data_IF_861020229300
#
_entry.id   IF_861020229300
#
_cell.length_a   1.000
_cell.length_b   1.000
_cell.length_c   1.000
_cell.angle_alpha   90.00
_cell.angle_beta   90.00
_cell.angle_gamma   90.00
#
_symmetry.space_group_name_H-M   'P 1'
#
loop_
_entity.id
_entity.type
_entity.pdbx_description
1 polymer ?
#
# COMPACT_ATOMS: atom_id res chain seq x y z
N UNK A 1 26.42 -59.69 17.55
CA UNK A 1 25.66 -59.36 18.44
C UNK A 1 24.33 -58.39 18.04
N UNK A 2 23.55 -59.07 17.78
CA UNK A 2 22.29 -59.05 18.13
C UNK A 2 21.58 -57.87 18.31
N UNK A 3 20.99 -57.62 16.88
CA UNK A 3 19.43 -57.87 16.80
C UNK A 3 19.10 -56.06 17.41
N UNK A 4 18.26 -55.36 16.45
CA UNK A 4 16.71 -55.65 15.26
C UNK A 4 15.78 -55.20 15.48
N UNK A 5 15.54 -54.27 14.78
CA UNK A 5 14.20 -53.89 13.85
C UNK A 5 12.87 -53.74 15.19
N UNK A 6 11.66 -53.57 14.60
CA UNK A 6 11.11 -52.19 13.31
C UNK A 6 9.93 -51.72 13.66
N UNK A 7 9.73 -51.07 13.01
CA UNK A 7 8.16 -49.98 13.07
C UNK A 7 7.16 -51.25 12.35
N UNK A 8 6.08 -50.80 13.43
CA UNK A 8 4.97 -51.81 12.65
C UNK A 8 3.31 -51.00 13.58
N UNK A 9 2.29 -50.87 12.88
CA UNK A 9 0.91 -49.61 12.64
C UNK A 9 -0.21 -50.15 13.86
N UNK A 10 -1.00 -48.99 13.60
CA UNK A 10 -2.50 -49.29 13.84
C UNK A 10 -3.11 -49.18 15.10
N UNK A 11 -4.36 -47.88 15.55
CA UNK A 11 -4.94 -47.54 16.41
C UNK A 11 -6.16 -47.18 15.88
N UNK A 12 -7.01 -48.19 15.23
CA UNK A 12 -8.52 -47.59 14.79
C UNK A 12 -9.31 -48.22 16.56
N UNK A 13 -10.68 -47.10 16.51
CA UNK A 13 -11.85 -47.17 17.12
C UNK A 13 -11.75 -47.51 18.79
N UNK A 14 -11.89 -46.66 19.60
CA UNK A 14 -12.85 -46.59 20.16
C UNK A 14 -14.20 -45.53 20.27
N UNK A 15 -15.18 -45.43 20.06
CA UNK A 15 -16.57 -44.58 20.18
C UNK A 15 -16.55 -43.72 21.67
N UNK A 16 -16.92 -42.62 20.94
CA UNK A 16 -17.90 -41.30 21.88
C UNK A 16 -18.03 -41.84 22.84
N UNK A 17 -18.02 -39.64 23.81
CA UNK A 17 -18.81 -39.07 24.83
C UNK A 17 -18.90 -37.83 24.22
N UNK A 18 -19.91 -37.31 23.93
CA UNK A 18 -20.75 -35.81 24.28
C UNK A 18 -19.58 -34.47 23.95
N UNK A 19 -19.90 -34.16 22.79
CA UNK A 19 -19.79 -32.39 22.58
C UNK A 19 -20.98 -31.89 23.38
N UNK A 20 -20.09 -30.31 23.84
CA UNK A 20 -21.33 -29.70 24.25
C UNK A 20 -21.85 -29.19 23.05
N UNK A 21 -23.31 -28.91 23.33
CA UNK A 21 -23.99 -28.04 22.28
C UNK A 21 -23.83 -26.34 22.26
N UNK A 22 -23.76 -26.09 21.11
CA UNK A 22 -23.79 -24.53 20.85
C UNK A 22 -24.95 -23.79 21.30
N UNK A 23 -25.01 -22.48 21.85
CA UNK A 23 -26.68 -22.02 22.11
C UNK A 23 -27.39 -21.66 20.61
N UNK A 24 -28.46 -21.83 20.96
CA UNK A 24 -29.59 -21.35 19.30
C UNK A 24 -29.67 -20.07 19.65
N UNK A 25 -29.86 -19.49 18.20
CA UNK A 25 -30.06 -17.81 17.70
C UNK A 25 -31.52 -18.26 18.48
N UNK A 26 -31.73 -16.62 19.39
CA UNK A 26 -33.22 -16.14 19.58
C UNK A 26 -32.90 -15.36 18.40
N UNK A 27 -34.53 -15.17 17.47
CA UNK A 27 -35.08 -14.06 16.53
C UNK A 27 -35.26 -13.30 17.44
N UNK A 28 -34.92 -11.89 17.03
CA UNK A 28 -35.42 -10.63 17.60
C UNK A 28 -35.47 -9.65 16.65
N UNK A 29 -36.27 -9.95 15.49
CA UNK A 29 -37.30 -8.95 14.69
C UNK A 29 -37.95 -7.98 15.68
N UNK A 30 -37.25 -7.06 16.08
CA UNK A 30 -38.09 -5.68 16.46
C UNK A 30 -37.68 -4.95 17.28
N UNK A 31 -36.57 -3.93 16.94
CA UNK A 31 -36.15 -2.82 17.70
C UNK A 31 -35.36 -2.22 16.61
N UNK A 32 -35.88 -2.11 15.04
CA UNK A 32 -34.65 -1.45 14.22
C UNK A 32 -34.72 -0.30 13.78
N UNK A 33 -35.52 0.33 14.57
CA UNK A 33 -36.34 1.95 14.39
C UNK A 33 -35.81 3.40 15.63
N UNK A 34 -35.31 3.12 16.50
CA UNK A 34 -34.83 3.91 17.23
C UNK A 34 -33.17 3.92 17.73
N UNK A 35 -32.24 3.45 17.01
CA UNK A 35 -30.70 3.61 16.96
C UNK A 35 -30.38 4.59 16.24
N UNK A 36 -30.74 5.14 15.82
CA UNK A 36 -30.35 6.62 14.39
C UNK A 36 -30.17 7.96 14.89
N UNK A 37 -29.00 7.99 16.13
CA UNK A 37 -28.91 9.42 16.47
C UNK A 37 -27.83 9.38 17.59
N UNK A 38 -26.54 8.28 17.11
CA UNK A 38 -25.24 8.61 18.07
C UNK A 38 -24.44 8.82 16.54
N UNK A 39 -24.00 9.56 16.12
CA UNK A 39 -22.59 9.20 15.39
C UNK A 39 -21.39 10.19 15.90
N UNK A 40 -21.23 8.74 17.18
CA UNK A 40 -20.09 9.09 17.49
C UNK A 40 -18.49 8.79 16.69
N UNK A 41 -17.84 10.62 16.66
CA UNK A 41 -17.24 10.71 15.42
C UNK A 41 -15.52 9.60 15.81
N UNK A 42 -16.01 8.44 14.31
CA UNK A 42 -14.44 7.65 14.35
C UNK A 42 -13.41 8.10 14.79
N UNK A 43 -12.66 8.01 15.80
CA UNK A 43 -11.78 8.57 15.79
C UNK A 43 -10.61 8.56 14.72
N UNK A 44 -9.92 9.59 14.37
CA UNK A 44 -8.91 9.89 13.62
C UNK A 44 -7.84 9.14 13.60
N UNK A 45 -7.63 8.71 15.17
CA UNK A 45 -6.71 8.02 15.85
C UNK A 45 -6.78 6.83 15.13
N UNK A 46 -5.82 5.72 14.39
CA UNK A 46 -5.15 4.59 14.03
C UNK A 46 -5.28 3.72 15.31
N UNK A 47 -5.55 2.71 15.15
CA UNK A 47 -5.33 0.99 16.64
C UNK A 47 -6.38 0.88 17.34
N UNK A 48 -6.01 0.53 17.94
CA UNK A 48 -7.42 -0.15 18.86
C UNK A 48 -8.14 0.79 19.86
N UNK A 49 -7.92 1.85 19.80
CA UNK A 49 -8.42 3.16 20.68
C UNK A 49 -8.55 2.86 21.57
N UNK A 50 -7.91 2.31 22.27
CA UNK A 50 -8.04 1.94 24.20
C UNK A 50 -8.19 3.63 24.83
N UNK A 51 -8.94 3.84 25.49
CA UNK A 51 -9.11 4.65 26.03
C UNK A 51 -7.60 5.06 27.83
N UNK A 52 -6.63 4.95 27.44
CA UNK A 52 -5.81 5.61 28.64
C UNK A 52 -5.86 6.72 29.39
N UNK A 53 -6.15 6.97 30.68
CA UNK A 53 -6.56 7.89 31.40
C UNK A 53 -5.15 8.74 31.78
N UNK A 54 -5.12 10.38 32.09
CA UNK A 54 -3.72 10.71 32.20
C UNK A 54 -2.71 10.41 33.12
N UNK A 55 -1.73 9.82 32.97
CA UNK A 55 -0.33 9.11 33.55
C UNK A 55 0.48 9.93 33.30
N UNK A 56 1.32 10.36 34.56
CA UNK A 56 3.17 10.71 34.31
C UNK A 56 4.00 9.67 33.76
N UNK A 57 4.82 9.74 32.87
CA UNK A 57 5.60 9.08 32.51
C UNK A 57 6.75 9.94 31.94
N UNK A 58 7.69 9.23 31.32
CA UNK A 58 8.78 9.69 30.48
C UNK A 58 8.24 10.07 28.98
N UNK A 59 8.71 10.82 27.99
CA UNK A 59 8.85 11.11 26.91
C UNK A 59 8.94 9.77 26.11
N UNK A 60 10.16 8.69 26.64
CA UNK A 60 10.60 7.64 26.01
C UNK A 60 9.52 6.73 26.50
N UNK A 61 8.73 6.50 27.18
CA UNK A 61 7.56 5.50 27.54
C UNK A 61 5.95 5.81 26.75
N UNK A 62 6.10 7.26 26.35
CA UNK A 62 5.16 7.69 25.85
C UNK A 62 4.83 7.49 24.54
N UNK A 63 6.40 7.30 23.50
CA UNK A 63 6.72 6.98 22.37
C UNK A 63 6.40 5.26 22.00
N UNK A 64 7.22 4.63 23.20
CA UNK A 64 6.52 3.25 22.94
C UNK A 64 4.79 3.28 23.16
N UNK A 65 4.29 3.63 24.10
CA UNK A 65 3.20 3.46 24.35
C UNK A 65 2.42 4.02 23.22
N UNK A 66 2.61 4.98 22.35
CA UNK A 66 1.96 5.87 21.63
C UNK A 66 1.96 4.51 20.57
N UNK A 67 2.99 3.80 19.97
CA UNK A 67 3.00 2.67 19.64
C UNK A 67 2.07 1.51 19.98
N UNK A 68 2.45 1.15 20.73
CA UNK A 68 0.91 0.19 21.14
C UNK A 68 -0.28 0.36 21.11
N UNK A 69 -1.05 1.96 21.44
CA UNK A 69 -2.24 2.21 21.23
C UNK A 69 -2.37 2.69 19.58
N UNK A 70 -1.27 3.04 18.71
CA UNK A 70 -1.58 2.77 17.43
C UNK A 70 -1.64 1.03 16.54
N UNK A 71 -1.57 0.40 17.95
CA UNK A 71 -1.68 -0.92 17.17
C UNK A 71 -0.57 -1.92 16.17
N UNK A 72 1.08 -1.15 16.53
CA UNK A 72 2.14 -1.16 16.18
C UNK A 72 2.47 -2.67 16.76
N UNK A 73 2.34 -3.74 16.24
CA UNK A 73 3.66 -5.27 16.26
C UNK A 73 4.82 -5.30 16.17
N UNK A 74 5.25 -4.75 14.90
CA UNK A 74 6.63 -4.82 14.50
C UNK A 74 7.15 -3.74 14.32
N UNK A 75 8.73 -3.60 14.61
CA UNK A 75 9.49 -2.21 14.84
C UNK A 75 10.41 -2.96 14.36
N UNK A 76 11.24 -2.37 12.93
CA UNK A 76 12.47 -2.68 12.39
C UNK A 76 13.80 -1.31 13.11
N UNK A 77 14.53 -1.91 13.74
CA UNK A 77 15.36 -0.42 14.00
C UNK A 77 17.00 -1.05 14.27
N UNK A 78 17.91 0.25 14.64
CA UNK A 78 18.69 -0.22 15.49
C UNK A 78 19.18 0.72 16.16
N UNK A 79 19.90 0.06 17.57
CA UNK A 79 19.90 1.35 18.81
C UNK A 79 21.14 2.23 18.26
N UNK A 80 20.90 3.76 18.78
CA UNK A 80 22.09 4.16 19.39
C UNK A 80 21.94 5.16 20.17
N UNK A 81 23.06 6.11 20.65
CA UNK A 81 22.81 6.89 21.57
C UNK A 81 22.03 8.79 21.83
N UNK A 82 21.37 8.44 20.82
CA UNK A 82 20.15 9.88 20.73
C UNK A 82 19.03 8.59 21.14
N UNK A 83 19.09 7.58 20.59
CA UNK A 83 17.53 7.22 20.37
C UNK A 83 17.49 6.17 21.54
N UNK A 84 18.40 5.33 22.54
CA UNK A 84 18.75 5.15 23.55
C UNK A 84 18.06 4.59 24.86
N UNK A 85 17.12 6.02 24.87
CA UNK A 85 16.38 6.03 26.06
C UNK A 85 15.28 5.39 25.91
N UNK A 86 14.92 5.57 24.27
CA UNK A 86 13.42 4.76 24.24
C UNK A 86 13.75 3.11 23.73
N UNK A 87 14.70 2.78 23.75
CA UNK A 87 14.92 1.41 23.35
C UNK A 87 14.59 0.80 25.16
N UNK A 88 15.22 1.40 25.94
CA UNK A 88 14.81 1.09 27.53
C UNK A 88 13.51 0.61 27.80
N UNK A 89 11.94 1.52 27.42
CA UNK A 89 11.31 0.50 27.46
C UNK A 89 10.56 0.04 26.43
N UNK A 90 10.93 0.07 25.53
CA UNK A 90 11.10 -1.01 24.66
C UNK A 90 11.04 -2.36 24.97
N UNK A 91 12.15 -2.43 25.58
CA UNK A 91 12.70 -4.13 26.30
C UNK A 91 11.33 -4.63 27.37
N UNK A 92 10.68 -4.03 27.79
CA UNK A 92 9.26 -4.25 28.13
C UNK A 92 8.06 -4.49 27.77
N UNK A 93 7.74 -3.39 26.64
CA UNK A 93 6.94 -3.72 25.30
C UNK A 93 6.18 -5.26 24.73
N UNK A 94 5.57 -5.11 24.41
CA UNK A 94 5.10 -6.43 23.71
C UNK A 94 5.60 -6.47 22.74
N UNK A 95 5.95 -5.29 21.60
CA UNK A 95 6.26 -5.20 20.25
C UNK A 95 7.42 -6.16 19.95
N UNK A 96 7.37 -6.43 18.88
CA UNK A 96 8.28 -7.53 18.43
C UNK A 96 9.54 -6.26 18.12
N UNK A 97 10.91 -6.00 18.42
CA UNK A 97 12.11 -5.15 17.89
C UNK A 97 12.64 -6.13 17.17
N UNK A 98 12.89 -6.16 15.83
CA UNK A 98 13.40 -6.46 14.61
C UNK A 98 14.67 -6.04 15.10
N UNK A 99 15.81 -6.11 15.18
CA UNK A 99 17.18 -5.63 15.70
C UNK A 99 17.87 -5.92 13.72
N UNK A 100 18.12 -4.99 13.08
CA UNK A 100 18.89 -4.81 11.67
C UNK A 100 20.13 -4.81 11.88
N UNK A 101 20.61 -4.98 10.66
CA UNK A 101 22.13 -4.80 10.65
C UNK A 101 22.61 -3.47 10.09
N UNK A 102 21.87 -2.54 9.37
CA UNK A 102 21.78 -1.36 8.99
C UNK A 102 20.68 -0.70 8.65
N UNK A 103 20.67 0.78 9.22
CA UNK A 103 19.52 1.32 9.20
C UNK A 103 18.59 1.28 8.18
N UNK A 104 19.37 1.22 6.33
CA UNK A 104 19.12 1.15 5.37
C UNK A 104 18.09 0.15 5.24
N UNK A 105 18.72 -1.16 6.06
CA UNK A 105 17.66 -2.23 6.71
C UNK A 105 16.41 -2.13 6.60
N UNK A 106 16.18 -1.03 8.05
CA UNK A 106 15.32 -1.28 8.93
C UNK A 106 14.23 -0.73 8.12
N UNK A 107 14.71 0.59 7.14
CA UNK A 107 13.41 1.58 6.42
C UNK A 107 13.11 0.17 5.44
N UNK A 108 13.65 -0.05 4.37
CA UNK A 108 13.43 -1.10 3.34
C UNK A 108 12.91 -2.52 3.83
N UNK A 109 12.93 -2.66 5.29
CA UNK A 109 11.99 -4.08 5.73
C UNK A 109 10.31 -4.03 6.25
N UNK A 110 10.47 -2.30 6.75
CA UNK A 110 9.26 -1.75 7.40
C UNK A 110 8.54 -1.46 5.81
N UNK A 111 9.05 -1.06 4.66
CA UNK A 111 8.57 -1.25 3.50
C UNK A 111 7.79 -2.40 3.08
N UNK A 112 8.55 -3.70 3.24
CA UNK A 112 8.25 -4.98 3.06
C UNK A 112 7.02 -5.12 3.63
N UNK A 113 7.05 -5.06 5.34
CA UNK A 113 6.15 -5.16 5.81
C UNK A 113 4.64 -4.25 5.50
N UNK A 114 4.45 -2.80 5.70
CA UNK A 114 3.77 -2.21 5.13
C UNK A 114 2.91 -2.83 3.41
N UNK A 115 3.67 -3.13 2.65
CA UNK A 115 2.90 -3.38 1.12
C UNK A 115 2.64 -4.68 1.37
N UNK A 116 3.42 -5.79 2.53
CA UNK A 116 2.86 -7.13 2.40
C UNK A 116 0.91 -6.95 2.95
N UNK A 117 1.31 -6.57 4.32
CA UNK A 117 0.46 -6.30 5.48
C UNK A 117 -0.85 -5.55 5.44
N UNK A 118 -0.48 -4.25 4.58
CA UNK A 118 -1.69 -3.14 4.41
C UNK A 118 -1.17 -1.72 5.27
N UNK A 119 -0.66 -2.32 6.07
CA UNK A 119 -0.28 -1.74 7.91
C UNK A 119 0.48 -0.47 7.70
N UNK A 120 0.84 0.24 8.34
CA UNK A 120 1.69 1.34 8.40
C UNK A 120 3.36 0.46 8.80
N UNK A 121 4.39 0.62 8.20
CA UNK A 121 5.54 -0.06 8.85
C UNK A 121 6.34 1.36 9.45
N UNK A 122 7.10 0.59 10.75
CA UNK A 122 8.02 1.17 11.52
C UNK A 122 9.38 0.95 11.34
N UNK A 123 10.16 2.12 11.10
CA UNK A 123 11.66 1.72 11.68
C UNK A 123 12.10 2.96 12.57
N UNK A 124 12.89 2.36 13.22
CA UNK A 124 14.04 3.02 14.19
C UNK A 124 15.75 3.50 13.93
N UNK A 125 15.75 4.36 14.03
CA UNK A 125 17.09 4.70 13.98
C UNK A 125 17.63 5.84 15.05
N UNK A 126 18.47 6.21 15.00
CA UNK A 126 19.56 7.30 16.10
C UNK A 126 19.58 8.62 15.31
N UNK A 127 20.17 9.67 16.04
CA UNK A 127 20.66 10.99 15.22
C UNK A 127 21.58 10.65 13.92
N UNK A 128 22.03 11.83 13.55
CA UNK A 128 23.44 11.90 12.74
C UNK A 128 23.02 10.50 11.32
N UNK A 129 24.19 9.79 11.27
CA UNK A 129 24.71 8.67 10.78
C UNK A 129 22.96 8.09 10.55
N UNK A 130 22.79 7.51 11.88
CA UNK A 130 21.32 6.37 12.05
C UNK A 130 20.05 6.85 10.83
N UNK A 131 20.03 8.17 11.31
CA UNK A 131 18.91 8.81 10.15
C UNK A 131 19.27 9.27 8.83
N UNK A 132 20.43 9.49 8.68
CA UNK A 132 20.56 9.69 7.05
C UNK A 132 20.59 8.53 6.38
N UNK A 133 21.12 7.35 7.02
CA UNK A 133 20.92 5.85 6.56
C UNK A 133 19.58 5.65 6.30
N UNK A 134 18.70 6.07 6.72
CA UNK A 134 17.21 6.38 6.28
C UNK A 134 16.51 6.71 5.02
N UNK A 135 17.66 7.43 4.72
CA UNK A 135 16.89 8.72 3.19
C UNK A 135 16.48 7.45 1.90
N UNK A 136 17.57 6.67 1.85
CA UNK A 136 17.47 5.95 0.49
C UNK A 136 15.59 5.27 0.82
N UNK A 137 15.37 4.84 2.02
CA UNK A 137 14.50 3.68 1.83
C UNK A 137 12.95 5.26 2.35
N UNK A 138 13.33 6.25 2.65
CA UNK A 138 11.82 7.07 2.73
C UNK A 138 11.95 7.32 1.11
N UNK A 139 13.03 8.06 0.10
CA UNK A 139 12.67 8.48 -0.80
C UNK A 139 11.93 6.76 -1.24
N UNK A 140 12.50 6.05 -1.71
CA UNK A 140 11.69 5.04 -2.11
C UNK A 140 10.23 4.58 -1.62
N UNK A 141 9.90 4.41 -0.34
CA UNK A 141 8.65 4.67 0.11
C UNK A 141 7.98 6.10 -0.46
N UNK A 142 8.24 7.17 -0.53
CA UNK A 142 7.42 8.70 -0.96
C UNK A 142 7.63 7.97 -2.37
N UNK A 143 7.86 7.64 -3.10
CA UNK A 143 7.86 7.64 -4.77
C UNK A 143 7.08 6.75 -5.17
N UNK A 144 6.55 5.42 -4.59
CA UNK A 144 6.28 4.41 -4.31
C UNK A 144 4.76 4.08 -3.62
N UNK A 145 4.49 5.57 -3.35
CA UNK A 145 3.68 6.07 -2.23
C UNK A 145 3.14 4.39 -0.93
N UNK A 146 4.20 4.36 -0.29
CA UNK A 146 4.51 3.46 0.88
C UNK A 146 4.00 3.83 2.21
N UNK A 147 2.63 3.39 3.21
CA UNK A 147 2.82 3.90 4.66
C UNK A 147 4.10 3.83 5.65
N UNK A 148 4.70 4.75 5.65
CA UNK A 148 6.18 4.23 6.41
C UNK A 148 6.17 5.61 7.84
N UNK A 149 6.03 5.23 8.81
CA UNK A 149 6.53 6.31 9.70
C UNK A 149 8.17 6.06 10.24
N UNK A 150 8.98 7.04 9.84
CA UNK A 150 10.64 6.90 10.22
C UNK A 150 10.53 7.66 11.50
N UNK A 151 10.98 6.89 12.63
CA UNK A 151 11.16 7.44 13.66
C UNK A 151 12.79 7.85 14.43
N UNK A 152 13.24 8.97 14.24
CA UNK A 152 14.73 9.25 14.48
C UNK A 152 15.08 9.64 15.44
N UNK A 153 15.59 9.40 17.04
CA UNK A 153 16.54 10.42 17.48
C UNK A 153 17.41 11.51 17.19
N UNK A 154 17.18 12.38 18.03
CA UNK A 154 17.99 13.63 17.88
C UNK A 154 18.85 14.11 19.06
N UNK A 155 20.00 14.83 18.76
CA UNK A 155 20.19 15.47 19.93
C UNK A 155 19.52 16.45 20.95
N UNK A 156 19.74 16.93 22.10
CA UNK A 156 19.12 17.47 23.16
C UNK A 156 18.82 18.74 21.97
N UNK A 157 17.50 19.22 22.39
CA UNK A 157 17.23 20.15 21.43
C UNK A 157 17.62 21.97 22.01
N UNK A 158 18.12 22.25 23.15
CA UNK A 158 19.07 22.99 23.60
C UNK A 158 20.54 23.26 22.62
N UNK A 159 20.98 22.19 21.57
CA UNK A 159 22.02 22.38 21.04
C UNK A 159 21.78 22.35 19.52
N UNK A 160 20.79 21.90 18.94
CA UNK A 160 20.13 21.84 17.32
C UNK A 160 20.28 23.50 16.75
N UNK A 161 21.38 22.71 16.09
CA UNK A 161 22.03 23.75 15.07
C UNK A 161 23.15 24.38 15.38
N UNK A 162 23.96 23.64 16.16
CA UNK A 162 25.33 24.11 16.86
C UNK A 162 26.43 23.04 16.60
N UNK A 163 26.12 22.09 15.43
CA UNK A 163 27.28 20.73 15.09
C UNK A 163 27.70 20.09 15.77
N UNK A 164 26.75 20.00 16.93
CA UNK A 164 26.55 18.57 17.92
C UNK A 164 27.28 17.54 17.85
N UNK A 165 27.49 16.51 18.62
CA UNK A 165 28.27 15.36 18.01
C UNK A 165 27.11 14.31 17.67
N UNK A 166 26.80 13.58 16.20
CA UNK A 166 26.22 13.19 15.45
C UNK A 166 25.14 13.77 15.15
N UNK A 167 24.87 15.06 15.03
CA UNK A 167 23.79 15.85 14.76
C UNK A 167 23.62 15.72 13.11
N UNK A 168 22.83 16.29 12.89
CA UNK A 168 21.91 16.29 11.38
C UNK A 168 20.59 16.92 11.51
N UNK A 169 20.46 17.69 10.60
CA UNK A 169 19.21 18.49 10.13
C UNK A 169 18.33 17.51 9.36
N UNK A 170 17.96 16.32 9.57
CA UNK A 170 17.18 15.03 9.04
C UNK A 170 15.77 15.47 8.09
N UNK A 171 15.26 16.35 9.35
CA UNK A 171 13.48 17.03 8.81
C UNK A 171 14.50 17.82 7.26
N UNK A 172 15.35 18.59 7.71
CA UNK A 172 15.92 19.66 6.09
C UNK A 172 16.22 18.36 5.12
N UNK A 173 16.95 17.54 5.31
CA UNK A 173 17.29 16.88 4.52
C UNK A 173 16.23 15.87 4.10
N UNK A 174 15.42 15.16 4.60
CA UNK A 174 14.41 14.53 4.08
C UNK A 174 12.77 15.09 3.75
N UNK A 175 12.85 16.56 3.95
CA UNK A 175 11.68 17.79 3.93
C UNK A 175 10.95 17.09 2.21
N UNK A 176 12.03 16.62 1.22
CA UNK A 176 11.33 16.02 -0.25
C UNK A 176 10.65 15.59 -0.47
N UNK A 177 11.52 14.61 -0.13
CA UNK A 177 11.05 13.29 -0.02
C UNK A 177 10.37 12.08 1.45
N UNK A 178 9.27 13.32 1.67
CA UNK A 178 8.71 12.39 2.62
C UNK A 178 7.19 13.19 2.17
N UNK A 179 6.36 12.83 3.25
CA UNK A 179 4.69 13.27 2.73
C UNK A 179 5.11 14.11 3.96
N UNK A 180 5.50 13.95 5.15
CA UNK A 180 5.75 15.26 6.22
C UNK A 180 6.61 14.61 7.15
N UNK A 181 6.92 15.75 8.34
CA UNK A 181 8.43 15.52 9.17
C UNK A 181 7.88 16.42 10.51
N UNK A 182 7.86 16.01 11.57
CA UNK A 182 7.99 16.22 12.97
C UNK A 182 9.48 16.61 13.24
N UNK A 183 9.44 17.97 14.39
CA UNK A 183 11.07 17.83 15.26
C UNK A 183 10.18 18.12 16.63
N UNK A 184 10.10 16.72 17.22
CA UNK A 184 9.60 16.53 19.02
C UNK A 184 10.90 17.33 19.59
N UNK A 185 10.53 18.46 20.28
CA UNK A 185 11.31 19.14 21.08
C UNK A 185 10.67 19.05 22.56
N UNK A 186 9.40 18.65 22.73
CA UNK A 186 8.82 18.74 24.10
C UNK A 186 7.82 17.36 23.91
N UNK A 187 8.33 17.15 25.75
CA UNK A 187 7.47 15.26 25.47
C UNK A 187 5.99 15.51 25.74
N UNK A 188 5.53 16.54 25.97
CA UNK A 188 4.13 16.41 25.78
C UNK A 188 3.52 16.38 24.08
N UNK A 189 4.22 16.42 23.26
CA UNK A 189 3.93 16.65 21.80
C UNK A 189 3.76 15.27 21.46
N UNK A 190 4.66 14.30 21.78
CA UNK A 190 4.88 13.06 21.45
C UNK A 190 3.45 12.50 21.38
N UNK A 191 2.12 12.15 22.26
CA UNK A 191 0.89 11.10 21.78
C UNK A 191 0.61 11.97 20.68
N UNK A 192 0.22 12.78 20.36
CA UNK A 192 -0.53 13.83 19.14
C UNK A 192 0.28 13.92 17.83
N UNK A 193 1.49 14.02 18.01
CA UNK A 193 2.51 13.88 16.54
C UNK A 193 2.38 12.70 16.24
N UNK A 194 2.82 11.62 17.07
CA UNK A 194 2.44 9.78 16.32
C UNK A 194 1.07 9.86 16.33
N UNK A 195 0.17 10.26 16.56
CA UNK A 195 -1.35 10.02 16.21
C UNK A 195 -1.53 11.05 14.87
N UNK A 196 -0.36 11.68 14.24
CA UNK A 196 -0.66 12.72 13.07
C UNK A 196 0.54 12.03 12.44
N UNK A 197 1.24 11.29 12.60
CA UNK A 197 2.18 10.81 11.71
C UNK A 197 1.75 9.67 11.20
N UNK A 198 0.92 8.86 11.77
CA UNK A 198 0.58 7.56 11.18
C UNK A 198 -1.02 7.98 10.51
N UNK A 199 -1.87 8.76 11.17
CA UNK A 199 -2.81 9.32 10.19
C UNK A 199 -2.32 9.52 8.54
N UNK A 200 -1.65 10.54 8.56
CA UNK A 200 -0.88 11.11 7.57
C UNK A 200 -0.02 9.70 6.71
N UNK A 201 0.23 9.44 6.98
CA UNK A 201 1.13 8.00 6.50
C UNK A 201 0.24 7.39 5.65
N UNK A 202 -0.78 7.04 6.19
CA UNK A 202 -1.86 5.88 5.85
C UNK A 202 -3.12 6.60 4.64
N UNK A 203 -3.27 7.84 5.05
CA UNK A 203 -4.25 8.44 4.50
C UNK A 203 -4.43 8.93 3.65
N UNK A 204 -5.37 9.41 2.63
CA UNK A 204 -5.40 10.15 1.26
C UNK A 204 -4.33 9.29 0.18
N UNK A 205 -3.20 9.54 -0.45
CA UNK A 205 -1.76 9.20 -1.07
C UNK A 205 -0.85 8.74 0.22
N UNK A 206 -1.18 7.15 0.14
CA UNK A 206 0.37 7.31 1.67
C UNK A 206 1.50 7.73 1.13
N UNK A 207 2.39 7.06 2.26
CA UNK A 207 3.73 7.83 2.49
C UNK A 207 4.34 7.73 3.60
N UNK A 208 5.55 8.20 3.41
CA UNK A 208 6.62 8.03 4.57
C UNK A 208 6.30 9.37 5.51
N UNK A 209 6.37 9.00 6.69
CA UNK A 209 6.04 10.41 7.64
C UNK A 209 7.40 10.36 8.56
N UNK A 210 8.59 11.39 8.88
CA UNK A 210 9.46 11.49 9.75
C UNK A 210 9.37 12.02 10.99
N UNK A 211 9.73 11.37 11.82
CA UNK A 211 9.47 12.27 13.37
C UNK A 211 10.64 11.93 14.10
N UNK A 212 11.05 13.22 14.01
CA UNK A 212 12.72 13.27 14.84
C UNK A 212 12.12 13.72 16.33
N UNK A 213 12.67 13.23 16.77
CA UNK A 213 12.41 13.43 18.83
C UNK A 213 13.99 14.00 19.44
N UNK A 214 13.94 14.91 20.02
CA UNK A 214 15.03 15.26 21.06
C UNK A 214 15.60 14.40 21.89
N UNK A 215 16.29 14.17 22.31
CA UNK A 215 17.09 13.40 23.72
C UNK A 215 16.84 13.91 24.86
N UNK A 216 16.30 15.38 25.06
CA UNK A 216 15.40 16.20 26.37
C UNK A 216 14.00 15.44 26.06
N UNK A 217 13.23 15.78 24.74
CA UNK A 217 11.82 15.17 25.10
C UNK A 217 11.46 13.76 24.97
N UNK A 218 12.75 12.94 24.79
CA UNK A 218 12.68 11.18 25.28
C UNK A 218 12.66 11.06 26.91
N UNK A 219 13.76 11.93 27.56
CA UNK A 219 13.85 12.34 28.97
C UNK A 219 12.72 13.04 30.08
N UNK A 220 12.39 13.93 29.12
CA UNK A 220 11.11 14.47 30.47
C UNK A 220 10.58 14.13 30.37
N UNK A 221 9.46 14.28 31.92
CA UNK A 221 8.55 13.95 32.52
C UNK A 221 7.18 15.23 31.18
N UNK A 222 5.87 14.08 31.08
CA UNK A 222 5.07 14.21 30.52
C UNK A 222 3.59 13.89 31.37
N UNK A 223 2.73 14.55 31.09
CA UNK A 223 0.98 13.35 31.51
C UNK A 223 0.63 12.81 30.15
N UNK A 224 0.78 11.29 30.25
CA UNK A 224 0.34 10.79 28.82
C UNK A 224 -1.21 10.47 28.94
N UNK A 225 -1.96 10.67 27.85
CA UNK A 225 -3.38 10.08 27.79
C UNK A 225 -3.71 9.91 26.60
N UNK A 226 -4.53 9.11 25.89
CA UNK A 226 -4.96 8.32 24.84
C UNK A 226 -6.37 8.21 24.34
N UNK A 227 -7.07 8.21 23.29
CA UNK A 227 -6.10 9.56 21.97
C UNK A 227 -6.44 10.60 22.50
N UNK A 228 -5.22 11.22 22.09
CA UNK A 228 -4.71 12.30 21.88
C UNK A 228 -5.83 12.95 20.51
N UNK A 229 -5.65 14.72 20.81
CA UNK A 229 -6.69 15.40 19.51
C UNK A 229 -5.37 16.12 18.44
N UNK A 230 -6.16 14.97 17.30
CA UNK A 230 -5.86 15.31 15.67
C UNK A 230 -5.67 16.45 15.63
N UNK A 231 -5.19 17.70 15.03
CA UNK A 231 -4.85 18.90 14.41
C UNK A 231 -4.84 19.41 12.97
N UNK A 232 -5.35 18.79 12.65
CA UNK A 232 -4.49 18.59 11.10
C UNK A 232 -5.64 19.52 10.15
N UNK A 233 -5.65 20.94 10.36
CA UNK A 233 -6.86 21.72 10.22
C UNK A 233 -7.16 21.70 8.37
N UNK A 234 -6.10 21.63 7.14
CA UNK A 234 -5.86 21.61 6.16
C UNK A 234 -5.65 20.21 5.59
N UNK A 235 -5.50 19.18 6.30
CA UNK A 235 -5.74 18.01 5.74
C UNK A 235 -6.35 16.99 5.23
N UNK A 236 -7.58 17.15 4.51
CA UNK A 236 -8.66 16.41 4.59
C UNK A 236 -8.93 15.59 3.19
N UNK A 237 -8.63 14.10 3.03
CA UNK A 237 -8.33 13.44 1.73
C UNK A 237 -10.01 13.54 1.76
N UNK A 238 -10.32 13.52 0.02
CA UNK A 238 -11.27 13.28 -0.50
C UNK A 238 -11.45 11.60 -1.03
N UNK A 239 -12.63 10.96 -0.23
CA UNK A 239 -12.66 9.63 -0.55
C UNK A 239 -13.36 9.28 -1.87
N UNK A 240 -14.34 10.31 -1.81
CA UNK A 240 -16.14 9.62 -2.36
C UNK A 240 -15.21 10.55 -3.92
N UNK A 241 -15.79 9.73 -5.07
CA UNK A 241 -15.65 10.27 -6.57
C UNK A 241 -17.14 11.57 -6.53
N UNK A 242 -17.04 12.33 -7.45
CA UNK A 242 -18.11 13.17 -7.92
C UNK A 242 -19.28 12.71 -8.61
N UNK A 243 -20.29 12.80 -7.74
CA UNK A 243 -21.31 11.86 -9.18
C UNK A 243 -21.80 11.97 -10.63
N UNK A 244 -21.18 13.41 -10.83
CA UNK A 244 -21.80 13.46 -11.87
C UNK A 244 -20.45 13.28 -13.38
N UNK A 245 -19.38 13.07 -12.47
CA UNK A 245 -18.31 12.67 -13.35
C UNK A 245 -17.97 11.32 -13.47
N UNK A 246 -18.56 10.42 -12.00
CA UNK A 246 -18.58 8.90 -12.38
C UNK A 246 -19.65 8.47 -13.79
N UNK A 247 -20.91 9.58 -13.69
CA UNK A 247 -21.99 9.25 -14.84
C UNK A 247 -21.39 9.30 -15.82
N UNK A 248 -20.77 10.36 -16.02
CA UNK A 248 -20.10 10.68 -17.80
C UNK A 248 -18.69 9.51 -18.03
N UNK A 249 -18.34 9.30 -16.80
CA UNK A 249 -17.62 8.15 -17.14
C UNK A 249 -17.87 6.76 -17.64
N UNK A 250 -19.16 6.59 -16.96
CA UNK A 250 -19.80 5.33 -17.40
C UNK A 250 -20.19 5.42 -18.83
N UNK A 251 -21.16 6.53 -18.81
CA UNK A 251 -21.38 6.74 -20.53
C UNK A 251 -20.24 7.43 -21.63
N UNK A 252 -18.84 7.27 -21.57
CA UNK A 252 -18.00 7.22 -22.44
C UNK A 252 -17.14 5.53 -22.10
N UNK A 253 -18.08 4.73 -21.33
CA UNK A 253 -17.49 3.59 -21.34
C UNK A 253 -18.71 2.84 -22.42
N UNK A 254 -19.68 2.59 -22.16
CA UNK A 254 -20.90 2.52 -22.86
C UNK A 254 -20.82 2.79 -24.69
N UNK A 255 -19.98 3.88 -24.37
CA UNK A 255 -19.83 4.57 -26.39
C UNK A 255 -18.74 4.06 -26.83
N UNK A 256 -17.52 3.28 -25.58
CA UNK A 256 -16.00 2.98 -26.26
C UNK A 256 -16.05 1.42 -27.32
N UNK A 257 -15.52 1.48 -28.04
CA UNK A 257 -15.12 0.64 -28.99
C UNK A 257 -13.97 -0.55 -28.83
N UNK A 258 -12.97 0.33 -28.11
CA UNK A 258 -11.67 -0.18 -27.73
C UNK A 258 -11.41 0.05 -26.49
N UNK A 259 -12.37 -0.29 -25.60
CA UNK A 259 -11.78 0.19 -24.05
C UNK A 259 -10.78 -0.31 -23.28
N UNK A 260 -9.71 -0.19 -22.38
CA UNK A 260 -8.77 -0.78 -21.70
C UNK A 260 -8.71 -0.22 -20.09
N UNK A 261 -8.99 -0.82 -19.70
CA UNK A 261 -8.83 -0.99 -17.88
C UNK A 261 -7.30 -0.47 -17.10
N UNK A 262 -6.75 0.50 -17.43
CA UNK A 262 -5.55 1.34 -17.17
C UNK A 262 -5.01 0.63 -15.72
N UNK A 263 -4.41 0.08 -14.99
CA UNK A 263 -4.53 -0.12 -13.21
C UNK A 263 -3.66 0.34 -12.49
N UNK A 264 -3.52 0.82 -12.05
CA UNK A 264 -2.27 0.99 -11.04
C UNK A 264 -2.13 0.82 -9.61
N UNK A 265 -1.12 1.01 -9.18
CA UNK A 265 -0.90 0.59 -7.93
C UNK A 265 -1.81 1.22 -6.58
N UNK A 266 -2.16 2.19 -7.08
CA UNK A 266 -3.92 2.60 -6.28
C UNK A 266 -4.80 1.86 -5.92
N UNK A 267 -5.11 0.61 -6.60
CA UNK A 267 -6.00 -0.07 -6.09
C UNK A 267 -5.60 -1.11 -5.50
N UNK A 268 -4.35 -1.73 -5.69
CA UNK A 268 -3.20 -2.49 -4.56
C UNK A 268 -3.58 -2.03 -3.25
N UNK A 269 -3.44 -0.77 -2.89
CA UNK A 269 -3.54 0.28 -1.80
C UNK A 269 -4.70 0.17 -1.21
N UNK A 270 -5.70 0.37 -2.05
CA UNK A 270 -7.26 0.86 -1.73
C UNK A 270 -7.54 -0.68 -1.72
N UNK A 271 -7.12 -1.89 -1.27
CA UNK A 271 -7.47 -2.86 -1.45
C UNK A 271 -8.52 -3.41 -1.83
N UNK A 272 -8.57 -2.82 -3.60
CA UNK A 272 -10.04 -2.87 -4.21
C UNK A 272 -9.82 -3.50 -5.59
N UNK A 273 -8.98 -5.56 -5.04
CA UNK A 273 -9.12 -6.09 -6.12
C UNK A 273 -10.13 -6.73 -6.77
N UNK A 274 -11.46 -6.59 -5.81
CA UNK A 274 -12.99 -7.85 -5.94
C UNK A 274 -13.72 -6.77 -7.04
N UNK A 275 -13.77 -5.01 -6.33
CA UNK A 275 -14.10 -4.41 -7.31
C UNK A 275 -13.61 -4.15 -8.83
N UNK A 276 -12.11 -3.95 -8.70
CA UNK A 276 -11.82 -4.00 -9.87
C UNK A 276 -12.63 -5.54 -11.03
N UNK A 277 -12.43 -6.67 -10.25
CA UNK A 277 -12.34 -7.99 -11.00
C UNK A 277 -14.21 -7.53 -11.35
N UNK A 278 -15.27 -7.07 -10.40
CA UNK A 278 -16.94 -6.78 -11.11
C UNK A 278 -16.27 -5.62 -12.31
N UNK A 279 -16.24 -4.56 -12.23
CA UNK A 279 -15.73 -3.96 -13.16
C UNK A 279 -15.79 -4.49 -14.20
N UNK A 280 -14.22 -5.30 -14.47
CA UNK A 280 -13.84 -5.89 -15.35
C UNK A 280 -15.05 -7.04 -16.30
N UNK A 281 -15.29 -7.65 -15.44
CA UNK A 281 -16.01 -8.98 -16.00
C UNK A 281 -17.20 -8.09 -16.62
N UNK A 282 -18.11 -6.83 -16.12
CA UNK A 282 -19.03 -6.04 -16.70
C UNK A 282 -19.26 -5.78 -17.91
N UNK A 283 -17.53 -4.73 -17.59
CA UNK A 283 -17.64 -4.05 -18.91
C UNK A 283 -17.27 -4.97 -20.24
N UNK A 284 -16.64 -6.50 -20.05
CA UNK A 284 -15.52 -7.15 -21.03
C UNK A 284 -14.58 -6.31 -21.67
N UNK A 285 -13.86 -5.27 -21.13
CA UNK A 285 -12.52 -4.59 -21.03
C UNK A 285 -11.27 -4.86 -21.11
N UNK A 286 -10.26 -5.09 -21.81
CA UNK A 286 -8.82 -5.77 -21.35
C UNK A 286 -8.51 -5.06 -20.51
N UNK A 287 -7.80 -5.61 -19.37
CA UNK A 287 -7.35 -5.36 -18.11
C UNK A 287 -5.50 -5.24 -18.54
N UNK A 288 -5.03 -3.77 -17.98
CA UNK A 288 -3.30 -3.77 -17.93
C UNK A 288 -2.79 -3.69 -17.03
N UNK A 289 -2.17 -4.20 -15.98
CA UNK A 289 -1.63 -3.99 -15.19
C UNK A 289 -0.18 -3.34 -15.09
N UNK A 290 -0.14 -2.07 -13.97
CA UNK A 290 1.44 -1.70 -14.27
C UNK A 290 1.92 -2.22 -13.23
N UNK A 291 3.48 -2.40 -13.15
CA UNK A 291 4.10 -3.15 -12.16
C UNK A 291 3.94 -2.69 -10.91
N UNK A 292 3.36 -1.56 -10.93
CA UNK A 292 2.82 -1.61 -8.86
C UNK A 292 1.35 -1.69 -9.00
N UNK A 293 0.82 -2.74 -9.63
CA UNK A 293 -0.15 -3.50 -9.63
C UNK A 293 -0.22 -4.96 -10.19
N UNK A 294 0.94 -5.70 -9.90
CA UNK A 294 0.90 -7.32 -10.24
C UNK A 294 -0.03 -8.03 -9.02
N UNK A 295 -0.86 -8.55 -9.80
CA UNK A 295 -1.35 -9.94 -8.62
C UNK A 295 -2.49 -8.76 -8.43
N UNK A 296 -3.03 -7.75 -8.54
CA UNK A 296 -4.48 -7.17 -8.03
C UNK A 296 -5.52 -7.54 -9.25
N UNK A 297 -5.32 -7.88 -10.32
CA UNK A 297 -6.04 -8.91 -11.04
C UNK A 297 -5.00 -9.75 -11.70
N UNK A 298 -5.99 -11.30 -11.70
CA UNK A 298 -5.57 -12.21 -11.95
C UNK A 298 -4.58 -12.66 -13.25
N UNK A 299 -3.00 -12.84 -13.65
CA UNK A 299 -2.61 -12.62 -14.87
C UNK A 299 -3.71 -14.32 -15.51
N UNK A 300 -3.58 -15.09 -15.10
CA UNK A 300 -4.63 -16.42 -15.84
C UNK A 300 -5.79 -15.66 -16.30
N UNK A 301 -6.48 -14.57 -16.45
CA UNK A 301 -7.57 -14.33 -16.17
C UNK A 301 -7.95 -13.57 -18.06
N UNK A 302 -8.58 -14.52 -18.32
CA UNK A 302 -8.52 -14.15 -20.16
C UNK A 302 -8.54 -12.56 -20.38
N UNK A 303 -9.15 -11.61 -19.83
CA UNK A 303 -9.16 -10.34 -19.68
C UNK A 303 -8.30 -9.13 -19.52
N UNK A 304 -7.15 -9.87 -18.61
CA UNK A 304 -5.76 -9.85 -18.58
C UNK A 304 -4.75 -9.82 -19.78
N UNK A 305 -3.79 -9.09 -20.55
CA UNK A 305 -3.77 -8.55 -21.68
C UNK A 305 -2.32 -8.09 -21.59
N UNK A 306 -1.16 -8.23 -20.24
CA UNK A 306 -0.18 -7.85 -19.38
C UNK A 306 0.46 -7.15 -19.28
N UNK A 307 1.46 -6.51 -18.58
CA UNK A 307 2.19 -5.58 -18.01
C UNK A 307 2.51 -4.72 -19.05
N UNK A 308 1.85 -3.62 -19.35
CA UNK A 308 2.60 -2.32 -20.17
C UNK A 308 3.86 -1.31 -19.86
N UNK A 309 4.18 -0.81 -20.84
CA UNK A 309 5.53 -0.17 -20.69
C UNK A 309 6.89 -0.73 -21.56
N UNK A 310 7.86 0.05 -21.22
CA UNK A 310 9.28 -0.74 -21.91
C UNK A 310 9.43 -2.21 -21.64
N UNK A 311 9.37 -2.73 -20.78
CA UNK A 311 9.39 -3.86 -20.81
C UNK A 311 8.21 -4.92 -20.92
N UNK A 312 7.21 -4.24 -21.14
CA UNK A 312 5.70 -4.70 -21.50
C UNK A 312 5.36 -5.51 -22.54
N UNK A 313 4.00 -6.08 -22.51
CA UNK A 313 3.87 -7.02 -23.17
C UNK A 313 3.76 -6.43 -24.37
N UNK A 314 3.63 -6.97 -25.39
CA UNK A 314 3.79 -6.18 -26.85
C UNK A 314 1.86 -6.14 -26.92
N UNK A 315 0.93 -6.89 -26.74
CA UNK A 315 -0.43 -6.28 -26.42
C UNK A 315 -0.79 -5.48 -25.54
N UNK A 316 -0.19 -5.66 -24.09
CA UNK A 316 -0.54 -4.63 -23.41
C UNK A 316 -0.29 -3.20 -23.83
N UNK A 317 1.15 -3.14 -24.09
CA UNK A 317 1.43 -1.55 -25.22
C UNK A 317 0.48 -1.24 -26.38
N UNK A 318 0.48 -2.38 -26.74
CA UNK A 318 -0.67 -1.96 -28.05
C UNK A 318 -1.97 -1.78 -27.69
N UNK A 319 -2.06 -2.58 -26.69
CA UNK A 319 -3.87 -2.17 -25.91
C UNK A 319 -4.23 -0.67 -25.77
N UNK A 320 -3.04 -0.52 -25.15
CA UNK A 320 -3.15 1.14 -24.53
C UNK A 320 -2.87 1.97 -25.85
N UNK A 321 -2.17 1.80 -26.90
CA UNK A 321 -1.47 2.58 -27.87
C UNK A 321 -2.75 2.74 -29.21
N UNK A 322 -3.62 1.67 -29.04
CA UNK A 322 -4.58 1.53 -30.06
C UNK A 322 -6.20 1.66 -29.56
N UNK A 323 -6.10 2.46 -28.23
CA UNK A 323 -7.77 2.24 -27.53
C UNK A 323 -8.09 3.82 -27.72
N UNK A 324 -9.02 3.48 -27.94
CA UNK A 324 -10.44 5.11 -27.92
C UNK A 324 -10.65 5.46 -26.35
N UNK A 325 -10.72 4.62 -25.32
CA UNK A 325 -10.58 4.98 -23.98
C UNK A 325 -9.81 3.87 -23.01
N UNK A 326 -9.25 5.33 -22.07
CA UNK A 326 -8.40 4.43 -21.14
C UNK A 326 -9.61 4.95 -19.69
N UNK A 327 -9.48 3.77 -19.22
CA UNK A 327 -10.14 3.80 -17.79
C UNK A 327 -8.91 3.73 -16.91
N UNK A 328 -8.36 4.99 -16.36
CA UNK A 328 -6.82 4.66 -15.84
C UNK A 328 -7.76 4.96 -14.36
N UNK A 329 -7.07 3.58 -13.38
CA UNK A 329 -7.59 3.71 -11.82
C UNK A 329 -6.10 3.72 -11.32
N UNK A 330 -6.21 4.78 -10.38
CA UNK A 330 -4.95 4.73 -9.64
C UNK A 330 -3.66 4.88 -10.02
N UNK A 331 -3.50 5.01 -11.20
CA UNK A 331 -1.92 5.45 -11.83
C UNK A 331 -1.94 6.65 -12.37
N UNK A 332 -0.60 6.76 -12.64
CA UNK A 332 0.42 8.47 -12.49
C UNK A 332 0.93 8.68 -14.07
N UNK A 333 0.61 7.76 -14.71
CA UNK A 333 1.39 7.69 -16.31
C UNK A 333 2.35 8.02 -16.10
N UNK A 334 3.22 7.29 -15.51
CA UNK A 334 4.58 7.27 -15.67
C UNK A 334 5.56 7.39 -16.58
N UNK A 335 6.55 7.82 -17.08
CA UNK A 335 7.41 7.78 -18.24
C UNK A 335 8.04 6.17 -18.38
N UNK A 336 8.11 5.41 -17.53
CA UNK A 336 8.30 4.33 -18.02
C UNK A 336 7.00 2.79 -18.59
N UNK A 337 6.08 3.62 -18.43
CA UNK A 337 4.70 3.40 -19.22
C UNK A 337 4.63 3.94 -20.26
N UNK A 338 4.73 5.34 -20.78
CA UNK A 338 3.73 6.26 -21.45
C UNK A 338 5.11 6.40 -22.64
N UNK A 339 5.88 6.19 -22.17
CA UNK A 339 7.51 6.30 -23.16
C UNK A 339 7.09 8.36 -23.75
N UNK A 340 7.17 8.46 -25.21
CA UNK A 340 6.97 9.47 -25.51
C UNK A 340 5.57 10.39 -24.94
N UNK A 341 5.57 11.06 -24.23
CA UNK A 341 3.83 11.30 -23.58
C UNK A 341 3.69 11.80 -25.13
N UNK A 342 3.50 12.57 -26.05
CA UNK A 342 3.05 12.90 -27.01
C UNK A 342 2.40 11.91 -28.16
N UNK A 343 3.12 10.68 -27.88
CA UNK A 343 2.61 9.46 -28.77
C UNK A 343 1.59 8.41 -28.01
N UNK A 344 1.44 9.03 -26.84
CA UNK A 344 0.93 8.00 -25.83
C UNK A 344 -0.33 7.96 -25.85
N UNK A 345 -1.21 7.05 -26.63
CA UNK A 345 -2.71 6.71 -26.48
C UNK A 345 -3.08 8.27 -27.19
N UNK A 346 -2.53 8.53 -28.73
CA UNK A 346 -3.36 9.71 -29.23
C UNK A 346 -4.67 9.96 -29.63
N UNK A 347 -5.25 8.85 -29.50
CA UNK A 347 -6.98 9.19 -30.09
C UNK A 347 -7.49 8.38 -28.57
N UNK A 348 -7.30 8.09 -27.26
CA UNK A 348 -8.22 7.67 -26.31
C UNK A 348 -8.22 9.07 -25.77
N UNK A 349 -9.87 8.93 -25.29
CA UNK A 349 -9.80 9.72 -24.14
C UNK A 349 -10.08 9.03 -23.43
N UNK A 350 -9.76 9.90 -21.89
CA UNK A 350 -9.22 9.44 -20.62
C UNK A 350 -9.78 9.82 -19.62
N UNK A 351 -10.59 8.93 -18.72
CA UNK A 351 -11.07 8.46 -17.35
C UNK A 351 -9.77 8.32 -16.66
N UNK A 352 -9.38 9.52 -15.48
CA UNK A 352 -8.49 9.49 -14.69
C UNK A 352 -9.35 9.19 -13.34
N UNK A 353 -9.42 8.43 -12.76
CA UNK A 353 -9.75 8.27 -10.82
C UNK A 353 -8.19 8.06 -9.92
N UNK A 354 -7.96 8.82 -9.27
CA UNK A 354 -6.90 8.68 -8.21
C UNK A 354 -7.29 9.67 -7.08
N UNK A 355 -6.70 8.85 -6.27
CA UNK A 355 -7.19 9.62 -4.49
C UNK A 355 -6.40 11.10 -4.31
N UNK A 356 -5.31 11.42 -5.58
CA UNK A 356 -4.25 12.11 -4.80
C UNK A 356 -4.92 13.36 -6.26
N UNK A 357 -5.13 14.64 -5.86
CA UNK A 357 -5.67 15.82 -6.64
C UNK A 357 -4.63 16.38 -7.61
N UNK A 358 -3.49 15.76 -7.03
CA UNK A 358 -2.28 16.66 -7.90
C UNK A 358 -1.95 15.54 -9.27
N UNK A 359 -2.19 14.30 -8.61
CA UNK A 359 -2.09 13.14 -10.13
C UNK A 359 -2.55 13.83 -11.25
N UNK A 360 -3.89 13.93 -10.91
CA UNK A 360 -5.03 14.49 -12.05
C UNK A 360 -4.52 15.13 -12.64
N UNK A 361 -4.29 14.99 -14.46
CA UNK A 361 -3.79 15.86 -15.32
C UNK A 361 -2.24 16.14 -15.46
N UNK A 362 -1.75 15.92 -14.14
CA UNK A 362 -0.32 15.88 -14.24
C UNK A 362 0.81 15.69 -16.00
N UNK A 363 0.45 14.53 -15.93
CA UNK A 363 1.07 13.87 -17.32
C UNK A 363 0.61 14.04 -18.41
N UNK A 364 -0.80 13.62 -18.33
CA UNK A 364 -1.82 13.05 -19.52
C UNK A 364 -3.37 13.74 -18.92
N UNK A 365 -3.89 14.94 -19.55
CA UNK A 365 -5.10 15.25 -19.55
C UNK A 365 -5.94 14.51 -19.63
N UNK A 366 -6.66 14.50 -18.49
CA UNK A 366 -8.19 13.45 -18.00
C UNK A 366 -9.11 14.58 -18.72
N UNK A 367 -10.26 13.61 -19.34
CA UNK A 367 -11.44 14.58 -19.91
C UNK A 367 -12.54 13.97 -18.93
N UNK A 368 -12.22 12.84 -18.04
CA UNK A 368 -13.52 12.55 -16.77
C UNK A 368 -12.60 12.57 -15.52
N UNK A 369 -11.49 13.49 -15.39
CA UNK A 369 -11.70 13.32 -13.89
C UNK A 369 -12.07 12.86 -12.91
N UNK A 370 -11.21 11.92 -12.07
CA UNK A 370 -12.42 12.10 -10.60
C UNK A 370 -11.66 11.79 -9.13
N UNK A 371 -11.56 12.61 -8.69
CA UNK A 371 -10.65 12.22 -7.57
C UNK A 371 -11.43 11.61 -5.97
N UNK A 372 -11.02 10.70 -5.71
CA UNK A 372 -11.27 9.66 -4.46
C UNK A 372 -10.56 8.50 -4.43
N UNK A 373 -11.12 7.92 -3.64
CA UNK A 373 -10.62 6.48 -3.30
C UNK A 373 -10.95 5.58 -4.46
N UNK A 374 -10.48 4.60 -5.05
CA UNK A 374 -10.67 3.70 -5.90
C UNK A 374 -11.48 2.68 -5.80
N UNK A 375 -11.61 2.30 -3.91
CA UNK A 375 -12.45 1.52 -3.38
C UNK A 375 -13.78 2.16 -3.29
N UNK A 376 -13.77 3.52 -3.30
CA UNK A 376 -15.22 3.89 -3.66
C UNK A 376 -16.05 4.47 -4.40
N UNK A 377 -15.08 4.27 -5.57
CA UNK A 377 -15.23 5.12 -7.64
C UNK A 377 -15.43 3.80 -7.98
N UNK A 378 -14.78 2.47 -7.79
CA UNK A 378 -15.16 1.16 -8.77
C UNK A 378 -16.46 1.15 -8.46
N UNK A 379 -16.97 0.79 -7.56
CA UNK A 379 -18.25 0.35 -7.16
C UNK A 379 -19.48 1.28 -7.77
N UNK A 380 -19.30 2.63 -7.29
CA UNK A 380 -20.37 3.55 -8.17
C UNK A 380 -20.52 3.35 -9.83
N UNK A 381 -18.84 3.23 -10.17
CA UNK A 381 -18.54 3.39 -11.33
C UNK A 381 -19.56 2.14 -11.95
N UNK A 382 -19.01 0.77 -11.85
CA UNK A 382 -19.63 -0.55 -11.78
C UNK A 382 -21.34 -0.24 -11.82
N UNK A 383 -22.08 0.19 -11.29
CA UNK A 383 -23.46 0.65 -10.84
C UNK A 383 -23.89 1.53 -12.38
N UNK A 384 -22.99 2.41 -12.30
CA UNK A 384 -23.32 3.39 -13.26
C UNK A 384 -23.25 2.74 -14.70
N UNK A 385 -22.00 2.27 -14.41
CA UNK A 385 -22.36 1.26 -16.37
C UNK A 385 -23.28 0.65 -16.33
N UNK A 386 -23.37 -0.43 -15.77
CA UNK A 386 -24.99 -1.14 -15.30
C UNK A 386 -26.21 -0.76 -15.60
N UNK A 387 -26.08 0.55 -15.23
CA UNK A 387 -27.70 1.13 -15.77
C UNK A 387 -27.09 1.45 -16.97
N UNK A 388 -26.40 2.41 -17.75
CA UNK A 388 -25.90 2.70 -18.99
C UNK A 388 -25.92 1.19 -19.90
N UNK A 389 -25.13 0.52 -19.69
CA UNK A 389 -25.69 -1.25 -20.48
C UNK A 389 -27.00 -1.35 -20.51
N UNK A 390 -28.13 -1.40 -19.76
CA UNK A 390 -29.00 -1.54 -19.61
C UNK A 390 -29.78 -0.72 -20.34
N UNK A 391 -29.61 0.10 -20.39
CA UNK A 391 -30.43 1.70 -21.10
C UNK A 391 -29.97 1.54 -23.19
N UNK A 392 -28.94 1.69 -23.15
CA UNK A 392 -27.89 1.44 -24.56
C UNK A 392 -27.75 0.31 -24.91
N UNK A 393 -27.28 -0.86 -24.61
CA UNK A 393 -26.91 -2.24 -25.18
C UNK A 393 -25.57 -2.39 -24.33
N UNK A 394 -25.21 -3.41 -24.30
CA UNK A 394 -23.62 -3.83 -24.03
C UNK A 394 -22.74 -3.13 -25.04
N UNK A 395 -21.68 -2.67 -25.30
CA UNK A 395 -20.72 -2.58 -26.17
C UNK A 395 -19.94 -3.85 -27.04
N UNK A 396 -20.03 -4.13 -28.10
CA UNK A 396 -19.50 -5.21 -28.87
C UNK A 396 -17.97 -4.71 -28.72
N UNK A 397 -17.01 -5.73 -28.14
CA UNK A 397 -15.90 -5.76 -27.63
C UNK A 397 -15.45 -6.69 -29.05
N UNK A 398 -15.98 -7.66 -29.56
CA UNK A 398 -15.48 -9.05 -30.08
C UNK A 398 -14.44 -8.71 -31.11
N UNK A 399 -14.64 -7.84 -32.10
CA UNK A 399 -12.94 -7.12 -33.03
C UNK A 399 -12.03 -6.61 -32.44
N UNK A 400 -12.25 -6.14 -31.05
CA UNK A 400 -11.29 -5.52 -30.40
C UNK A 400 -10.72 -6.77 -29.95
N UNK A 401 -11.48 -7.94 -28.72
CA UNK A 401 -10.40 -8.82 -28.35
C UNK A 401 -10.34 -9.62 -29.12
N UNK A 402 -10.96 -10.15 -30.57
CA UNK A 402 -9.51 -10.94 -31.77
C UNK A 402 -8.29 -10.37 -32.10
N UNK A 403 -8.55 -8.78 -31.96
CA UNK A 403 -7.30 -8.12 -33.03
C UNK A 403 -6.25 -7.91 -31.35
N UNK A 404 -6.47 -8.15 -29.97
CA UNK A 404 -5.86 -8.60 -28.82
C UNK A 404 -5.48 -9.77 -28.97
N UNK A 405 -6.00 -10.72 -28.76
CA UNK A 405 -5.59 -12.55 -28.76
C UNK A 405 -4.95 -12.85 -29.78
N UNK A 406 -4.80 -12.06 -31.30
CA UNK A 406 -3.75 -12.63 -32.30
C UNK A 406 -2.54 -11.62 -31.74
N UNK A 407 -2.27 -10.50 -30.91
CA UNK A 407 -1.63 -10.17 -30.44
C UNK A 407 -1.03 -11.12 -28.88
N UNK A 408 -1.91 -11.06 -28.84
CA UNK A 408 -1.25 -12.40 -27.51
C UNK A 408 -0.65 -13.80 -28.11
N UNK A 409 -1.17 -14.58 -29.09
CA UNK A 409 -0.68 -15.26 -29.51
C UNK A 409 0.45 -15.43 -30.80
N UNK A 410 0.80 -14.07 -31.10
CA UNK A 410 2.07 -14.14 -32.21
C UNK A 410 2.77 -13.73 -31.54
N UNK A 411 2.94 -13.12 -30.44
CA UNK A 411 4.07 -12.52 -29.55
C UNK A 411 4.03 -12.45 -28.04
N UNK A 412 4.03 -13.54 -27.44
CA UNK A 412 3.44 -14.68 -26.50
C UNK A 412 5.26 -13.81 -25.64
N UNK A 413 4.80 -13.85 -24.55
CA UNK A 413 6.10 -13.85 -23.44
C UNK A 413 6.74 -15.15 -23.72
N UNK A 414 8.33 -15.35 -23.81
CA UNK A 414 9.37 -16.68 -24.07
C UNK A 414 10.47 -16.07 -23.90
N UNK A 415 11.51 -16.77 -23.85
CA UNK A 415 12.78 -16.68 -23.81
C UNK A 415 13.26 -18.17 -24.83
N UNK A 416 15.25 -18.01 -24.85
CA UNK A 416 15.49 -19.13 -26.00
C UNK A 416 16.48 -19.84 -24.44
N UNK A 417 16.51 -20.99 -25.00
CA UNK A 417 17.50 -21.72 -24.37
C UNK A 417 18.92 -21.52 -24.54
N UNK A 418 19.87 -20.87 -23.23
CA UNK A 418 21.57 -20.88 -23.83
C UNK A 418 22.36 -21.97 -24.25
N UNK A 419 22.49 -21.53 -25.24
CA UNK A 419 23.60 -23.05 -26.47
C UNK A 419 24.91 -22.73 -25.30
N UNK A 420 25.25 -22.04 -24.05
CA UNK A 420 26.70 -21.94 -23.38
C UNK A 420 26.39 -23.56 -22.19
N UNK A 421 25.44 -23.84 -22.04
CA UNK A 421 25.03 -24.67 -21.42
C UNK A 421 24.50 -24.62 -19.97
N UNK A 422 24.91 -23.08 -19.60
CA UNK A 422 24.41 -22.15 -18.66
C UNK A 422 22.99 -21.93 -18.33
N UNK A 423 22.11 -22.02 -17.24
CA UNK A 423 20.85 -21.73 -16.72
C UNK A 423 20.07 -20.67 -17.52
N UNK A 424 19.23 -20.60 -18.34
CA UNK A 424 18.71 -18.80 -18.73
C UNK A 424 17.64 -18.54 -17.14
N UNK A 425 17.75 -17.45 -16.43
CA UNK A 425 17.25 -16.67 -15.56
C UNK A 425 15.64 -17.18 -15.52
N UNK A 426 15.01 -16.56 -16.78
CA UNK A 426 13.81 -17.15 -16.88
C UNK A 426 13.48 -18.10 -16.23
N UNK A 427 13.86 -18.79 -16.82
CA UNK A 427 13.80 -20.63 -16.26
C UNK A 427 13.93 -20.32 -14.53
N UNK A 428 14.70 -20.16 -14.08
CA UNK A 428 14.85 -20.17 -12.90
C UNK A 428 14.11 -19.65 -12.14
N UNK A 429 13.45 -18.52 -12.44
CA UNK A 429 12.14 -17.61 -11.95
C UNK A 429 10.78 -18.57 -12.61
N UNK A 430 10.76 -19.21 -13.22
CA UNK A 430 9.55 -19.87 -14.09
C UNK A 430 9.51 -21.03 -12.81
N UNK A 431 10.55 -21.72 -12.69
CA UNK A 431 10.79 -22.99 -11.76
C UNK A 431 10.21 -22.46 -10.05
N UNK A 432 10.87 -21.47 -10.07
CA UNK A 432 10.27 -20.81 -8.56
C UNK A 432 9.23 -20.76 -8.44
N UNK A 433 8.49 -19.93 -9.10
CA UNK A 433 6.92 -19.87 -9.24
C UNK A 433 5.80 -21.29 -9.33
N UNK A 434 6.70 -21.91 -9.92
CA UNK A 434 5.83 -23.58 -10.59
C UNK A 434 6.02 -24.22 -9.21
N UNK A 435 6.87 -24.24 -7.88
CA UNK A 435 6.95 -24.60 -7.08
C UNK A 435 6.48 -23.91 -6.03
N UNK A 436 6.44 -22.51 -5.87
CA UNK A 436 5.83 -21.99 -4.53
C UNK A 436 4.21 -21.90 -4.68
N UNK A 437 3.80 -21.58 -5.86
CA UNK A 437 2.51 -21.51 -6.11
C UNK A 437 1.92 -20.03 -6.39
N UNK A 438 0.52 -19.73 -6.45
CA UNK A 438 0.25 -18.11 -6.71
C UNK A 438 -0.22 -17.63 -4.77
N UNK A 439 0.47 -17.99 -4.10
CA UNK A 439 0.36 -17.38 -2.51
C UNK A 439 1.60 -17.08 -1.99
N UNK A 440 2.53 -17.02 -2.98
CA UNK A 440 3.78 -17.02 -2.39
C UNK A 440 3.82 -15.27 -2.55
N UNK A 441 4.56 -14.43 -1.75
CA UNK A 441 5.22 -13.43 -1.93
C UNK A 441 6.55 -13.13 -2.57
N UNK A 442 6.64 -12.77 -3.55
CA UNK A 442 7.66 -12.16 -4.74
C UNK A 442 8.29 -11.02 -4.22
N UNK A 443 9.75 -10.87 -4.52
CA UNK A 443 10.39 -10.16 -3.71
C UNK A 443 11.54 -9.65 -4.74
N UNK A 444 12.15 -8.45 -5.19
CA UNK A 444 12.96 -8.54 -5.92
C UNK A 444 13.72 -7.33 -5.83
N UNK A 445 15.35 -7.32 -6.04
CA UNK A 445 15.96 -6.33 -6.07
C UNK A 445 15.42 -4.95 -7.60
N UNK A 446 16.38 -4.40 -7.66
CA UNK A 446 15.90 -3.65 -9.22
C UNK A 446 17.26 -3.72 -10.25
N UNK A 447 16.58 -4.38 -11.27
CA UNK A 447 17.47 -4.86 -12.61
C UNK A 447 16.33 -5.91 -13.49
N UNK A 448 17.45 -6.44 -14.16
CA UNK A 448 16.58 -7.76 -15.23
C UNK A 448 15.93 -8.55 -14.65
N UNK A 449 16.70 -9.22 -12.99
CA UNK A 449 15.97 -10.05 -12.39
C UNK A 449 14.54 -9.80 -12.08
N UNK A 450 14.31 -8.42 -11.87
CA UNK A 450 12.86 -7.79 -11.44
C UNK A 450 11.78 -7.80 -12.45
N UNK A 451 12.85 -7.76 -13.58
CA UNK A 451 11.47 -7.25 -15.02
C UNK A 451 11.53 -8.58 -15.59
N UNK A 452 11.63 -9.95 -14.84
CA UNK A 452 11.87 -11.64 -15.12
C UNK A 452 10.99 -11.90 -14.06
N UNK A 453 10.84 -11.62 -12.95
CA UNK A 453 10.56 -11.99 -12.04
C UNK A 453 8.95 -11.63 -11.98
#
# INVERSE_FOLDING_TARGET
>A
MSKGSPISPALMATKSAGAPKAPERADRTADHAAVVADLAAVSPVLGPNNVVPPTVMTGSEAIVRSLEELGVDDIFGLPGGAILPTYDPLMASRMNHILVRHEQGAGHAAQGYAMVTGRVGVCIATSGPGATNLVTAIMDAHMDSVPLVAITGQVSSGVIGTDAFQEADIVGITMPITKHSFLVTDPNDIPHVMAEAFHLASTGRPGPVLVDIAKDAQQGQMTFSWPPKIDLPGYRPVTRGHNKQVREAARLIAAATKPVLYVGGGVVKAHAAAELRELAELTGAPVVTTLMARGVFPDSHPQHVGMPGMHGTVSAVTALQQSDLLITLGARFDDRVTGILKSFAPHAKVIHADIDPAEISKNRAADVPIVGSVKEIIPELTEAVRSQFESAGTPDLTTWWAFLNNLKETYPLGWTEPEDGLSAPQRVIERIGALTGPEAIYVAGVGQHQMWA
#
